data_IF_084301392622
#
_entry.id   IF_084301392622
#
_cell.length_a   1.000
_cell.length_b   1.000
_cell.length_c   1.000
_cell.angle_alpha   90.00
_cell.angle_beta   90.00
_cell.angle_gamma   90.00
#
_symmetry.space_group_name_H-M   'P 1'
#
loop_
_entity.id
_entity.type
_entity.pdbx_description
1 polymer ?
#
# COMPACT_ATOMS: atom_id res chain seq x y z
N UNK A 1 -0.24 24.44 6.54
CA UNK A 1 -1.18 22.98 6.63
C UNK A 1 -1.28 21.78 6.43
N UNK A 2 -1.21 21.76 4.84
CA UNK A 2 -0.88 20.70 4.12
C UNK A 2 -0.04 19.87 4.60
N UNK A 3 1.56 19.78 4.51
CA UNK A 3 2.59 19.68 5.38
C UNK A 3 2.17 18.01 6.28
N UNK A 4 1.48 19.24 7.54
CA UNK A 4 1.14 18.84 8.83
C UNK A 4 -0.02 17.08 8.31
N UNK A 5 -0.97 17.48 7.43
CA UNK A 5 -2.03 16.69 7.12
C UNK A 5 -1.59 15.43 6.61
N UNK A 6 -0.76 15.48 5.07
CA UNK A 6 0.21 14.39 5.41
C UNK A 6 0.75 13.78 5.81
N UNK A 7 1.70 14.11 6.76
CA UNK A 7 2.43 13.40 7.86
C UNK A 7 1.40 12.52 8.72
N UNK A 8 0.65 13.45 9.51
CA UNK A 8 -0.80 12.52 9.46
C UNK A 8 -1.16 11.17 8.90
N UNK A 9 -1.82 11.32 7.70
CA UNK A 9 -2.17 10.79 6.71
C UNK A 9 -1.01 9.31 6.52
N UNK A 10 -0.22 9.93 6.64
CA UNK A 10 1.67 8.82 6.29
C UNK A 10 1.40 8.23 7.75
N UNK A 11 0.89 8.34 8.51
CA UNK A 11 1.50 7.83 10.59
C UNK A 11 0.27 6.85 10.09
N UNK A 12 -1.03 7.38 9.70
CA UNK A 12 -2.17 6.53 9.74
C UNK A 12 -1.99 5.38 8.51
N UNK A 13 -1.73 5.72 7.56
CA UNK A 13 -1.33 4.74 6.58
C UNK A 13 -0.59 3.54 6.77
N UNK A 14 0.23 4.23 7.62
CA UNK A 14 1.27 2.79 8.22
C UNK A 14 0.45 1.91 9.36
N UNK A 15 0.56 2.93 10.14
CA UNK A 15 -0.66 2.09 11.39
C UNK A 15 -1.84 1.29 10.76
N UNK A 16 -2.14 1.54 9.61
CA UNK A 16 -2.95 0.48 8.82
C UNK A 16 -2.04 -0.64 8.69
N UNK A 17 -1.43 -0.43 7.46
CA UNK A 17 -0.59 -1.61 7.77
C UNK A 17 -0.13 -2.47 8.07
N UNK A 18 0.72 -2.22 8.78
CA UNK A 18 1.06 -2.84 10.20
C UNK A 18 -0.04 -3.05 11.04
N UNK A 19 -0.61 -2.83 11.54
CA UNK A 19 -2.32 -3.02 12.17
C UNK A 19 -2.78 -4.29 11.38
N UNK A 20 -2.83 -4.22 10.16
CA UNK A 20 -3.66 -5.58 9.11
C UNK A 20 -2.67 -6.58 9.54
N UNK A 21 -1.17 -6.41 9.67
CA UNK A 21 -0.34 -7.62 9.61
C UNK A 21 0.24 -8.22 10.58
N UNK A 22 -0.58 -7.54 12.06
CA UNK A 22 -0.65 -7.89 13.16
C UNK A 22 -2.12 -8.94 13.56
N UNK A 23 -3.20 -8.78 12.39
CA UNK A 23 -3.64 -9.61 12.99
C UNK A 23 -3.89 -10.87 12.52
N UNK A 24 -4.84 -11.59 13.01
CA UNK A 24 -3.85 -13.41 12.78
C UNK A 24 -4.72 -13.29 11.47
N UNK A 25 -4.68 -13.95 10.95
CA UNK A 25 -4.97 -14.79 9.32
C UNK A 25 -6.61 -15.17 9.37
N UNK A 26 -6.76 -15.78 10.20
CA UNK A 26 -8.56 -16.05 10.75
C UNK A 26 -9.74 -14.74 10.71
N UNK A 27 -8.73 -14.02 11.62
CA UNK A 27 -9.41 -12.33 11.54
C UNK A 27 -8.90 -11.65 10.65
N UNK A 28 -8.03 -11.50 9.96
CA UNK A 28 -8.41 -10.93 8.36
C UNK A 28 -9.27 -11.40 7.53
N UNK A 29 -9.35 -13.02 7.16
CA UNK A 29 -10.49 -13.37 6.48
C UNK A 29 -11.72 -13.33 6.87
N UNK A 30 -11.69 -13.18 7.61
CA UNK A 30 -13.46 -12.30 8.55
C UNK A 30 -13.67 -11.10 8.03
N UNK A 31 -12.78 -9.92 7.85
CA UNK A 31 -13.02 -8.78 7.85
C UNK A 31 -12.91 -8.59 6.01
N UNK A 32 -11.96 -9.80 5.35
CA UNK A 32 -12.28 -9.63 4.29
C UNK A 32 -13.41 -10.34 3.33
N UNK A 33 -14.06 -11.21 4.41
CA UNK A 33 -15.08 -12.14 4.06
C UNK A 33 -16.69 -10.74 3.55
N UNK A 34 -16.60 -10.43 4.59
CA UNK A 34 -17.81 -9.00 3.91
C UNK A 34 -17.41 -8.71 2.44
N UNK A 35 -16.40 -8.45 2.25
CA UNK A 35 -15.86 -7.49 1.02
C UNK A 35 -16.13 -8.50 0.10
N UNK A 36 -15.32 -9.65 0.02
CA UNK A 36 -15.41 -10.91 -0.65
C UNK A 36 -17.47 -11.42 -1.01
N UNK A 37 -17.53 -11.55 -0.23
CA UNK A 37 -19.66 -11.79 0.04
C UNK A 37 -20.24 -10.58 -0.91
N UNK A 38 -19.66 -9.47 -0.77
CA UNK A 38 -20.19 -8.09 -1.91
C UNK A 38 -19.88 -8.31 -3.19
N UNK A 39 -18.23 -8.18 -3.51
CA UNK A 39 -17.89 -8.74 -4.70
C UNK A 39 -17.97 -9.91 -5.50
N UNK A 40 -18.19 -11.02 -4.72
CA UNK A 40 -18.75 -12.01 -5.17
C UNK A 40 -19.71 -11.90 -5.49
N UNK A 41 -20.83 -11.22 -5.89
CA UNK A 41 -22.21 -11.79 -6.52
C UNK A 41 -21.72 -10.89 -7.32
N UNK A 42 -20.92 -10.26 -8.27
CA UNK A 42 -20.61 -9.82 -9.48
C UNK A 42 -19.58 -10.60 -10.11
N UNK A 43 -18.76 -11.30 -8.87
CA UNK A 43 -17.47 -11.99 -9.81
C UNK A 43 -17.05 -13.19 -8.77
N UNK A 44 -17.54 -14.37 -9.05
CA UNK A 44 -18.02 -15.81 -8.32
C UNK A 44 -16.35 -16.41 -7.97
N UNK A 45 -15.69 -15.90 -9.08
CA UNK A 45 -14.54 -16.58 -8.84
C UNK A 45 -13.60 -16.49 -8.02
N UNK A 46 -14.16 -14.86 -6.65
CA UNK A 46 -13.24 -14.24 -5.89
C UNK A 46 -14.11 -14.94 -4.81
N UNK A 47 -14.91 -15.87 -4.40
CA UNK A 47 -15.24 -16.97 -3.78
C UNK A 47 -14.17 -17.97 -3.37
N UNK A 48 -13.20 -18.03 -4.31
CA UNK A 48 -12.58 -19.61 -4.07
C UNK A 48 -10.84 -18.81 -3.70
N UNK A 49 -10.55 -19.69 -2.85
CA UNK A 49 -9.52 -19.41 -2.26
C UNK A 49 -8.12 -18.89 -2.82
N UNK A 50 -8.28 -18.89 -4.03
CA UNK A 50 -7.24 -18.54 -5.20
C UNK A 50 -7.55 -17.03 -4.77
N UNK A 51 -8.84 -16.69 -5.16
CA UNK A 51 -9.36 -15.07 -4.99
C UNK A 51 -9.60 -14.68 -3.66
N UNK A 52 -9.73 -15.15 -2.20
CA UNK A 52 -9.60 -14.87 -1.39
C UNK A 52 -7.67 -14.27 -1.28
N UNK A 53 -6.75 -15.47 -1.90
CA UNK A 53 -5.41 -15.05 -1.53
C UNK A 53 -5.19 -13.42 -2.80
N UNK A 54 -5.97 -13.20 -3.93
CA UNK A 54 -5.45 -12.63 -4.65
C UNK A 54 -5.81 -11.29 -3.77
N UNK A 55 -7.46 -10.99 -3.63
CA UNK A 55 -7.98 -10.00 -2.71
C UNK A 55 -6.91 -9.29 -1.55
N UNK A 56 -6.20 -10.14 -1.13
CA UNK A 56 -5.89 -9.71 -0.02
C UNK A 56 -4.24 -9.01 -0.43
N UNK A 57 -3.64 -9.76 -1.80
CA UNK A 57 -2.22 -8.94 -2.62
C UNK A 57 -2.87 -8.10 -3.03
N UNK A 58 -4.22 -8.08 -3.61
CA UNK A 58 -4.44 -6.61 -4.16
C UNK A 58 -4.70 -5.33 -3.14
N UNK A 59 -4.81 -5.89 -1.83
CA UNK A 59 -5.20 -5.18 -0.81
C UNK A 59 -3.71 -4.67 0.00
N UNK A 60 -3.02 -5.19 0.27
CA UNK A 60 -1.64 -4.56 0.44
C UNK A 60 -1.13 -3.71 -0.62
N UNK A 61 -1.00 -4.40 -1.65
CA UNK A 61 -0.44 -3.54 -2.99
C UNK A 61 -1.22 -2.08 -2.97
N UNK A 62 -2.10 -1.66 -2.95
CA UNK A 62 -3.08 -0.57 -3.01
C UNK A 62 -3.14 0.05 -1.71
N UNK A 63 -2.61 -0.54 -0.03
CA UNK A 63 -2.27 0.27 0.77
C UNK A 63 -1.03 1.18 0.56
N UNK A 64 0.16 0.11 0.18
CA UNK A 64 1.87 0.21 0.00
C UNK A 64 1.54 1.69 -1.92
N UNK A 65 0.49 1.33 -2.34
CA UNK A 65 0.34 2.51 -3.40
C UNK A 65 -0.06 4.15 -2.81
N UNK A 66 -0.97 3.30 -2.06
CA UNK A 66 -1.66 5.14 -1.39
C UNK A 66 -0.49 5.40 -0.16
N UNK A 67 0.29 4.64 0.53
CA UNK A 67 1.57 5.08 0.96
C UNK A 67 2.46 6.08 -0.04
N UNK A 68 3.36 5.59 -1.31
CA UNK A 68 4.16 6.06 -2.16
C UNK A 68 3.09 7.27 -3.00
N UNK A 69 2.03 7.36 -2.84
CA UNK A 69 1.51 8.82 -3.34
C UNK A 69 1.11 9.58 -2.22
N UNK A 70 1.63 9.28 -0.87
CA UNK A 70 1.58 10.60 0.71
C UNK A 70 2.94 10.76 0.35
N UNK A 71 3.40 10.01 0.38
CA UNK A 71 5.16 10.22 0.38
C UNK A 71 5.94 11.01 -0.37
N UNK A 72 5.22 10.29 -1.74
CA UNK A 72 5.75 11.60 -3.17
C UNK A 72 5.25 13.02 -2.88
N UNK A 73 3.88 12.92 -3.20
CA UNK A 73 3.19 14.25 -2.47
C UNK A 73 3.82 15.09 -1.53
N UNK A 74 4.38 14.68 0.09
CA UNK A 74 4.69 15.60 0.46
C UNK A 74 6.28 15.60 0.70
N UNK A 75 6.90 15.07 -0.10
CA UNK A 75 8.25 15.11 -0.45
C UNK A 75 8.03 16.39 -1.31
N UNK A 76 7.39 16.21 -2.90
CA UNK A 76 7.41 17.22 -3.79
C UNK A 76 6.79 18.38 -2.49
N UNK A 77 6.01 18.61 -1.95
CA UNK A 77 5.94 19.94 -1.45
C UNK A 77 6.99 20.63 -0.29
N UNK A 78 8.30 19.63 0.51
CA UNK A 78 9.54 19.99 0.89
C UNK A 78 10.46 19.94 0.00
N UNK A 79 11.47 19.32 -1.11
CA UNK A 79 11.96 19.31 -2.04
C UNK A 79 12.24 19.95 -3.35
N UNK A 80 10.61 19.52 -4.02
CA UNK A 80 10.44 19.31 -5.35
C UNK A 80 11.06 18.64 -6.54
N UNK A 81 12.33 17.68 -5.94
CA UNK A 81 13.23 16.77 -7.03
C UNK A 81 12.39 15.54 -7.12
N UNK A 82 13.46 14.49 -7.86
CA UNK A 82 12.61 13.27 -7.77
C UNK A 82 13.31 12.39 -7.10
N UNK A 83 12.43 11.41 -5.85
CA UNK A 83 13.19 10.84 -4.58
C UNK A 83 13.40 9.77 -5.19
N UNK A 84 14.06 8.81 -5.87
CA UNK A 84 14.35 7.64 -6.02
C UNK A 84 15.11 7.30 -4.85
N UNK A 85 15.78 7.79 -3.77
CA UNK A 85 16.00 6.89 -2.49
C UNK A 85 14.79 7.02 -1.66
N UNK A 86 13.01 7.50 -1.99
CA UNK A 86 12.53 7.00 -1.31
C UNK A 86 11.89 5.38 -1.59
N UNK A 87 12.25 4.96 -2.32
CA UNK A 87 12.25 3.50 -2.89
C UNK A 87 12.78 2.38 -2.08
N UNK A 88 14.04 3.05 -1.42
CA UNK A 88 14.67 2.17 -0.27
C UNK A 88 13.68 2.21 1.40
N UNK A 89 13.13 3.03 1.44
CA UNK A 89 11.67 3.66 2.31
C UNK A 89 11.11 2.95 1.92
N UNK A 90 9.95 2.27 1.36
CA UNK A 90 9.35 1.69 0.75
C UNK A 90 9.53 0.13 0.79
N UNK A 91 10.52 0.03 0.52
CA UNK A 91 11.34 -1.31 0.49
C UNK A 91 11.12 -2.05 2.28
N UNK A 92 12.40 -0.92 2.60
CA UNK A 92 12.26 -1.09 4.50
C UNK A 92 10.93 -1.16 5.18
N UNK A 93 9.50 -0.48 4.45
CA UNK A 93 8.79 -0.37 5.16
C UNK A 93 7.77 -2.33 4.99
N UNK A 94 8.02 -2.80 3.24
CA UNK A 94 7.79 -3.67 3.08
C UNK A 94 8.15 -4.79 4.01
N UNK A 95 9.43 -5.18 4.25
CA UNK A 95 10.25 -5.50 5.01
C UNK A 95 9.92 -6.33 6.43
N UNK A 96 9.09 -4.44 6.59
CA UNK A 96 9.04 -4.68 8.41
C UNK A 96 7.69 -5.27 8.31
N UNK A 97 6.93 -5.34 7.19
CA UNK A 97 5.78 -5.59 7.13
C UNK A 97 5.84 -7.14 6.94
N UNK A 98 6.39 -7.90 6.58
CA UNK A 98 6.60 -9.31 6.21
C UNK A 98 7.48 -10.00 7.66
N UNK A 99 7.89 -9.13 7.78
CA UNK A 99 8.66 -9.43 9.74
C UNK A 99 7.87 -9.73 10.04
N UNK A 100 6.54 -8.51 10.71
CA UNK A 100 5.39 -8.50 11.58
C UNK A 100 4.87 -9.79 11.31
N UNK A 101 4.60 -10.80 9.94
CA UNK A 101 3.76 -11.71 9.29
C UNK A 101 4.60 -12.72 10.23
N UNK A 102 5.72 -12.82 9.75
CA UNK A 102 6.87 -14.05 10.41
C UNK A 102 5.82 -14.36 12.06
N UNK A 103 5.87 -13.70 12.74
CA UNK A 103 5.36 -13.47 14.26
C UNK A 103 3.92 -13.46 14.27
N UNK A 104 3.33 -13.52 13.37
CA UNK A 104 1.62 -13.20 12.98
C UNK A 104 0.82 -15.02 12.74
N UNK A 105 0.31 -15.75 14.05
CA UNK A 105 -0.21 -16.90 13.54
C UNK A 105 -1.26 -16.82 12.33
N UNK A 106 -1.38 -17.85 11.66
CA UNK A 106 -2.15 -18.06 10.30
C UNK A 106 -1.65 -17.25 9.17
N UNK A 107 -0.43 -16.40 9.41
CA UNK A 107 0.08 -15.85 8.13
C UNK A 107 1.28 -16.57 7.79
N UNK A 108 1.33 -16.54 6.71
CA UNK A 108 2.70 -17.04 5.34
C UNK A 108 3.34 -15.90 5.06
N UNK A 109 4.83 -15.17 5.57
CA UNK A 109 5.31 -14.35 5.12
C UNK A 109 6.13 -14.97 3.36
N UNK A 110 6.12 -13.98 2.70
CA UNK A 110 6.56 -14.43 1.66
C UNK A 110 7.67 -13.05 0.73
N UNK A 111 9.07 -13.77 0.33
CA UNK A 111 9.49 -12.91 -0.73
C UNK A 111 8.56 -12.37 -2.07
N UNK A 112 8.05 -12.86 -2.22
CA UNK A 112 7.21 -12.20 -3.65
C UNK A 112 6.07 -11.29 -3.02
N UNK A 113 5.86 -11.30 -1.48
CA UNK A 113 5.01 -10.23 -0.97
C UNK A 113 5.63 -8.93 -0.70
N UNK A 114 6.57 -9.39 0.04
CA UNK A 114 7.72 -7.96 -0.22
C UNK A 114 7.89 -7.24 -1.61
N UNK A 115 8.20 -7.94 -2.40
CA UNK A 115 7.89 -7.60 -3.82
C UNK A 115 6.34 -6.48 -4.54
N UNK A 116 5.98 -7.63 -3.78
CA UNK A 116 3.91 -6.78 -4.64
C UNK A 116 3.44 -5.86 -3.90
N UNK A 117 4.23 -5.32 -2.36
CA UNK A 117 4.10 -4.17 -1.37
C UNK A 117 4.97 -2.83 -2.36
N UNK A 118 6.04 -3.13 -2.61
CA UNK A 118 7.43 -2.19 -3.19
C UNK A 118 7.02 -1.99 -4.54
N UNK A 119 6.36 -3.14 -5.37
CA UNK A 119 5.98 -2.12 -6.44
C UNK A 119 4.20 -1.29 -6.61
N UNK A 120 3.79 -1.79 -5.30
CA UNK A 120 2.67 -1.10 -4.95
C UNK A 120 2.90 0.63 -4.77
N UNK A 121 4.08 0.64 -4.15
CA UNK A 121 4.86 1.57 -3.51
C UNK A 121 5.79 2.38 -4.76
N UNK A 122 6.00 1.87 -5.21
CA UNK A 122 6.50 2.32 -6.83
C UNK A 122 5.61 2.77 -7.56
N UNK A 123 4.77 2.46 -7.90
CA UNK A 123 3.27 3.09 -8.63
C UNK A 123 3.06 4.30 -8.25
N UNK A 124 2.71 4.41 -6.57
CA UNK A 124 2.56 5.56 -6.22
C UNK A 124 3.19 6.75 -6.43
N UNK A 125 4.34 6.45 -6.01
CA UNK A 125 5.65 7.08 -6.17
C UNK A 125 5.29 7.92 -8.06
N UNK A 126 5.63 6.86 -8.63
CA UNK A 126 5.23 7.11 -10.53
C UNK A 126 3.98 8.08 -10.31
N UNK A 127 2.53 7.72 -9.83
CA UNK A 127 1.58 8.52 -10.12
C UNK A 127 1.57 9.67 -10.01
N UNK A 128 2.06 9.91 -8.85
CA UNK A 128 2.24 11.50 -8.28
C UNK A 128 3.46 12.66 -8.67
N UNK A 129 4.47 11.94 -9.34
CA UNK A 129 5.33 12.61 -10.01
C UNK A 129 4.55 12.87 -11.80
N UNK A 130 4.07 11.92 -12.06
CA UNK A 130 3.31 11.74 -13.39
C UNK A 130 2.25 12.73 -13.39
N UNK A 131 1.35 12.90 -12.49
CA UNK A 131 0.58 14.11 -12.09
C UNK A 131 1.27 15.26 -11.74
N UNK A 132 2.28 15.61 -11.09
CA UNK A 132 3.11 16.68 -11.01
C UNK A 132 3.80 17.23 -12.25
N UNK A 133 4.51 16.76 -13.08
CA UNK A 133 4.30 16.77 -14.37
C UNK A 133 3.92 17.12 -15.03
N UNK A 134 2.71 16.75 -15.56
CA UNK A 134 1.74 17.18 -16.16
C UNK A 134 0.78 18.83 -15.65
N UNK A 135 0.44 18.43 -14.29
CA UNK A 135 0.32 19.85 -13.54
C UNK A 135 0.83 21.14 -14.31
N UNK A 136 2.63 21.11 -13.60
CA UNK A 136 3.31 22.03 -13.96
C UNK A 136 3.21 22.37 -15.47
N UNK A 137 3.30 21.30 -16.70
CA UNK A 137 3.52 21.84 -18.17
C UNK A 137 1.47 22.49 -18.38
N UNK A 138 0.87 22.61 -18.03
CA UNK A 138 -0.50 22.69 -18.44
C UNK A 138 -0.19 24.87 -17.26
N UNK A 139 0.78 24.21 -16.49
CA UNK A 139 0.63 25.71 -15.80
C UNK A 139 1.46 26.65 -16.22
N UNK A 140 2.30 26.30 -17.14
CA UNK A 140 3.37 27.23 -18.15
C UNK A 140 4.91 27.47 -17.25
N UNK A 141 4.94 26.23 -16.34
CA UNK A 141 6.13 26.83 -15.44
C UNK A 141 7.08 25.81 -16.04
#
# INVERSE_FOLDING_TARGET
>A
MKKRVLTILIAANLALIWGNSLLPGVSSEAVSGGVLAFLGRFLPMLLTEAGHTFLRKAAHFSEFALLGLLIGGRHRLVKGDTPVHLMGFGLAVACIDETIQIFTPDRASSLIDVWIDTSGFALGLVVIFIGYTIYNKIKGD
#
